data_IF_124837825527
#
_entry.id   IF_124837825527
#
_cell.length_a   1.000
_cell.length_b   1.000
_cell.length_c   1.000
_cell.angle_alpha   90.00
_cell.angle_beta   90.00
_cell.angle_gamma   90.00
#
_symmetry.space_group_name_H-M   'P 1'
#
loop_
_entity.id
_entity.type
_entity.pdbx_description
1 polymer ?
#
# COMPACT_ATOMS: atom_id res chain seq x y z
N UNK A 1 -4.81 8.39 -12.29
CA UNK A 1 -4.29 6.36 -12.69
C UNK A 1 -4.96 5.90 -14.08
N UNK A 2 -5.50 6.94 -15.15
CA UNK A 2 -5.95 6.72 -16.02
C UNK A 2 -5.16 7.07 -17.19
N UNK A 3 -3.94 7.98 -17.15
CA UNK A 3 -2.49 8.20 -17.92
C UNK A 3 -1.34 7.67 -16.97
N UNK A 4 -0.51 6.88 -17.69
CA UNK A 4 0.49 5.70 -17.07
C UNK A 4 0.41 4.99 -15.96
N UNK A 5 -0.87 4.88 -16.42
CA UNK A 5 -0.87 3.09 -15.18
C UNK A 5 0.07 2.16 -15.26
N UNK A 6 0.75 1.64 -16.27
CA UNK A 6 1.97 0.53 -16.16
C UNK A 6 2.86 0.80 -15.40
N UNK A 7 3.12 2.53 -15.74
CA UNK A 7 4.28 3.03 -15.20
C UNK A 7 3.90 3.35 -13.61
N UNK A 8 3.20 3.59 -13.37
CA UNK A 8 2.64 3.80 -12.02
C UNK A 8 2.40 2.62 -10.96
N UNK A 9 1.99 1.76 -11.71
CA UNK A 9 2.13 0.51 -10.69
C UNK A 9 3.49 -0.22 -10.92
N UNK A 10 4.10 -0.59 -11.98
CA UNK A 10 5.83 -0.64 -11.66
C UNK A 10 6.32 0.33 -10.33
N UNK A 11 6.13 1.58 -10.62
CA UNK A 11 7.06 2.23 -9.47
C UNK A 11 6.80 2.17 -7.98
N UNK A 12 5.28 1.73 -8.13
CA UNK A 12 4.67 1.06 -7.00
C UNK A 12 5.51 -0.06 -6.46
N UNK A 13 5.09 -0.97 -6.99
CA UNK A 13 5.57 -2.36 -7.42
C UNK A 13 7.23 -2.45 -6.71
N UNK A 14 8.01 -1.61 -7.59
CA UNK A 14 9.12 -1.37 -6.81
C UNK A 14 9.83 -0.36 -5.87
N UNK A 15 9.10 -0.06 -5.58
CA UNK A 15 9.30 1.17 -4.23
C UNK A 15 8.75 -0.09 -3.22
N UNK A 16 7.10 -0.71 -3.27
CA UNK A 16 7.05 -1.97 -1.93
C UNK A 16 8.26 -2.90 -1.82
N UNK A 17 8.78 -3.49 -2.97
CA UNK A 17 9.30 -4.67 -2.79
C UNK A 17 10.95 -4.19 -2.51
N UNK A 18 11.42 -3.29 -2.72
CA UNK A 18 12.64 -2.78 -2.62
C UNK A 18 13.03 -3.36 -1.14
N UNK A 19 14.54 -3.85 -1.17
CA UNK A 19 14.66 -4.44 0.04
C UNK A 19 13.70 -5.23 0.32
N UNK A 20 13.08 -5.99 -0.38
CA UNK A 20 12.70 -7.04 0.48
C UNK A 20 10.87 -6.09 1.26
N UNK A 21 10.83 -4.79 1.21
CA UNK A 21 10.05 -4.02 2.30
C UNK A 21 10.44 -3.66 3.24
N UNK A 22 11.64 -3.97 3.95
CA UNK A 22 12.32 -3.44 4.91
C UNK A 22 12.64 -2.04 5.32
N UNK A 23 12.06 -1.00 4.77
CA UNK A 23 12.58 0.33 4.51
C UNK A 23 11.97 0.89 5.43
N UNK A 24 12.14 1.84 6.36
CA UNK A 24 11.03 2.40 7.30
C UNK A 24 10.28 3.78 6.86
N UNK A 25 10.67 4.19 5.58
CA UNK A 25 9.50 4.70 4.40
C UNK A 25 9.34 3.77 3.05
N UNK A 26 8.66 2.41 3.24
CA UNK A 26 8.47 1.89 2.45
C UNK A 26 6.76 1.95 1.97
N UNK A 27 6.25 2.32 1.19
CA UNK A 27 4.92 2.37 0.78
C UNK A 27 3.80 1.94 1.18
N UNK A 28 3.48 1.03 2.43
CA UNK A 28 2.71 0.25 2.77
C UNK A 28 1.05 0.48 3.00
N UNK A 29 0.77 1.82 2.95
CA UNK A 29 -0.42 2.56 2.71
C UNK A 29 -0.36 3.33 1.06
N UNK A 30 -1.33 2.70 0.55
CA UNK A 30 -1.68 3.92 -1.01
C UNK A 30 -3.31 4.57 -1.19
N UNK A 31 -3.43 5.32 -0.96
CA UNK A 31 -4.88 6.10 -0.93
C UNK A 31 -5.18 6.56 -2.32
N UNK A 32 -6.31 6.36 -2.74
CA UNK A 32 -6.47 6.22 -4.37
C UNK A 32 -8.02 6.95 -4.39
N UNK A 33 -8.45 7.74 -4.94
CA UNK A 33 -9.96 7.47 -5.60
C UNK A 33 -10.53 6.08 -6.29
N UNK A 34 -12.02 5.92 -6.05
CA UNK A 34 -12.08 4.74 -6.62
C UNK A 34 -12.92 5.42 -8.31
N UNK A 35 -12.26 5.68 -8.82
CA UNK A 35 -12.49 5.90 -10.24
C UNK A 35 -12.53 4.62 -11.40
N UNK A 36 -12.93 4.82 -12.70
CA UNK A 36 -12.97 4.06 -13.48
C UNK A 36 -11.83 3.02 -14.06
N UNK A 37 -10.50 4.01 -13.90
CA UNK A 37 -9.44 3.27 -14.21
C UNK A 37 -8.67 3.01 -13.20
N UNK A 38 -9.34 2.53 -11.86
CA UNK A 38 -8.48 1.58 -10.35
C UNK A 38 -8.26 0.12 -11.22
N UNK A 39 -9.50 -0.80 -11.70
CA UNK A 39 -9.38 -1.77 -12.15
C UNK A 39 -8.38 -2.42 -12.84
N UNK A 40 -7.74 -1.19 -13.63
CA UNK A 40 -6.36 -1.57 -14.78
C UNK A 40 -5.35 -1.07 -14.32
N UNK A 41 -4.98 -0.08 -13.22
CA UNK A 41 -4.10 0.38 -12.26
C UNK A 41 -4.14 -1.06 -11.34
N UNK A 42 -4.85 -1.79 -10.32
CA UNK A 42 -4.74 -2.73 -10.02
C UNK A 42 -4.56 -4.19 -10.71
N UNK A 43 -4.56 -4.11 -11.54
CA UNK A 43 -4.20 -5.45 -13.04
C UNK A 43 -2.68 -5.24 -13.21
N UNK A 44 -2.52 -3.95 -13.22
CA UNK A 44 -1.11 -3.71 -13.93
C UNK A 44 -0.21 -3.78 -12.38
N UNK A 45 -0.99 -3.39 -11.42
CA UNK A 45 0.54 -3.47 -10.09
C UNK A 45 0.50 -5.20 -9.76
N UNK A 46 -0.79 -6.15 -10.07
CA UNK A 46 -0.70 -7.41 -9.44
C UNK A 46 0.52 -8.26 -10.52
N UNK A 47 0.37 -7.45 -12.24
CA UNK A 47 1.69 -8.05 -12.62
C UNK A 47 2.87 -7.70 -12.74
N UNK A 48 2.98 -6.41 -11.82
CA UNK A 48 4.18 -5.80 -11.32
C UNK A 48 4.89 -6.28 -10.49
N UNK A 49 3.77 -6.89 -9.34
CA UNK A 49 4.14 -8.00 -8.26
C UNK A 49 4.55 -9.29 -8.20
N UNK A 50 4.00 -9.82 -9.61
CA UNK A 50 3.92 -10.94 -9.99
C UNK A 50 5.52 -11.47 -11.05
N UNK A 51 6.36 -9.86 -11.42
CA UNK A 51 7.46 -9.54 -11.44
C UNK A 51 8.84 -9.33 -10.86
N UNK A 52 7.92 -9.48 -9.38
CA UNK A 52 9.66 -9.72 -8.25
C UNK A 52 9.42 -11.09 -7.84
N UNK A 53 10.39 -11.55 -8.05
CA UNK A 53 10.36 -12.96 -6.62
C UNK A 53 10.39 -12.36 -4.96
N UNK A 54 10.13 -13.73 -4.33
CA UNK A 54 10.59 -13.70 -2.90
C UNK A 54 11.64 -13.47 -2.27
N UNK A 55 11.85 -12.25 -1.64
CA UNK A 55 13.31 -12.06 -1.09
C UNK A 55 13.54 -12.38 0.32
N UNK A 56 14.74 -12.74 0.98
CA UNK A 56 15.52 -12.98 2.28
C UNK A 56 15.19 -11.88 2.93
N UNK A 57 14.40 -12.29 4.32
CA UNK A 57 14.03 -10.69 5.17
C UNK A 57 15.65 -10.93 6.14
N UNK A 58 15.60 -10.03 7.12
CA UNK A 58 16.85 -9.93 7.77
C UNK A 58 16.82 -10.73 8.63
N UNK A 59 15.92 -11.39 9.70
CA UNK A 59 15.91 -12.30 10.71
C UNK A 59 14.95 -12.98 10.71
N UNK A 60 14.69 -14.21 11.75
CA UNK A 60 13.55 -15.04 11.64
C UNK A 60 12.17 -14.37 12.55
N UNK A 61 12.73 -13.63 13.38
CA UNK A 61 11.66 -12.41 13.86
C UNK A 61 10.78 -12.11 12.94
N UNK A 62 11.75 -11.13 12.18
CA UNK A 62 11.05 -10.29 11.57
C UNK A 62 9.75 -11.13 10.11
N UNK A 63 10.34 -11.34 9.94
CA UNK A 63 10.02 -13.11 8.84
C UNK A 63 8.20 -13.26 9.19
N UNK A 64 8.81 -14.07 10.67
CA UNK A 64 7.78 -14.40 10.99
C UNK A 64 6.73 -13.22 11.65
N UNK A 65 7.26 -11.87 12.15
CA UNK A 65 5.98 -11.02 12.15
C UNK A 65 5.57 -10.48 10.87
N UNK A 66 6.01 -9.99 9.79
CA UNK A 66 5.86 -10.14 8.33
C UNK A 66 4.54 -10.82 7.99
N UNK A 67 5.06 -12.19 7.84
CA UNK A 67 4.14 -13.54 7.54
C UNK A 67 2.70 -13.23 8.75
N UNK A 68 2.90 -12.95 9.80
CA UNK A 68 1.60 -12.94 10.82
C UNK A 68 0.71 -12.46 10.79
N UNK A 69 1.34 -10.80 10.26
CA UNK A 69 0.06 -9.11 10.24
C UNK A 69 -0.02 -9.55 8.89
N UNK A 70 0.72 -9.92 7.68
CA UNK A 70 0.03 -10.14 6.87
C UNK A 70 -1.25 -11.02 6.28
N UNK A 71 -1.08 -12.11 7.20
CA UNK A 71 -2.09 -13.15 7.12
C UNK A 71 -3.27 -12.98 7.60
N UNK A 72 -3.18 -12.44 9.16
CA UNK A 72 -3.90 -11.68 10.03
C UNK A 72 -4.61 -10.42 9.04
N UNK A 73 -4.07 -9.39 8.14
CA UNK A 73 -5.00 -8.37 7.85
C UNK A 73 -5.90 -9.04 6.37
N UNK A 74 -5.15 -9.81 5.96
CA UNK A 74 -5.59 -11.06 4.75
C UNK A 74 -7.09 -11.75 4.56
N UNK A 75 -6.83 -11.91 6.47
CA UNK A 75 -8.53 -12.51 6.84
C UNK A 75 -9.74 -11.91 7.46
N UNK A 76 -9.08 -10.32 7.24
CA UNK A 76 -10.04 -9.44 7.65
C UNK A 76 -11.50 -9.25 6.69
N UNK A 77 -12.62 -9.24 7.76
CA UNK A 77 -13.67 -9.48 6.36
C UNK A 77 -13.78 -8.59 5.20
N UNK A 78 -13.48 -7.04 5.81
CA UNK A 78 -13.29 -5.76 4.64
C UNK A 78 -12.32 -5.70 3.41
N UNK A 79 -11.36 -6.42 3.90
CA UNK A 79 -10.08 -6.66 2.77
C UNK A 79 -10.26 -7.75 1.90
N UNK A 80 -10.05 -7.16 0.36
CA UNK A 80 -9.81 -7.48 -0.21
C UNK A 80 -8.38 -8.35 -0.72
N UNK A 81 -8.30 -9.51 -0.71
CA UNK A 81 -6.70 -9.81 -1.50
C UNK A 81 -6.57 -9.60 -3.23
N UNK A 82 -5.74 -8.67 -3.38
CA UNK A 82 -5.82 -7.98 -4.97
C UNK A 82 -4.42 -9.20 -5.28
N UNK A 83 -3.16 -9.63 -4.76
CA UNK A 83 -2.15 -10.48 -5.15
C UNK A 83 -1.67 -11.29 -3.63
N UNK A 84 -1.06 -12.17 -3.98
CA UNK A 84 -0.49 -12.89 -3.03
C UNK A 84 0.66 -13.70 -3.99
N UNK A 85 1.90 -13.80 -3.44
CA UNK A 85 2.76 -14.28 -4.70
C UNK A 85 2.59 -16.04 -4.28
N UNK A 86 1.80 -16.79 -5.08
CA UNK A 86 1.44 -18.45 -4.91
C UNK A 86 2.44 -19.24 -5.31
N UNK A 87 4.05 -18.59 -5.70
CA UNK A 87 4.94 -19.50 -6.58
C UNK A 87 5.70 -20.22 -5.08
N UNK A 88 6.68 -20.60 -5.71
CA UNK A 88 7.82 -21.18 -4.02
C UNK A 88 8.99 -19.88 -3.35
N UNK A 89 8.60 -19.98 -2.19
CA UNK A 89 9.19 -19.52 -1.48
C UNK A 89 10.47 -19.99 -0.45
N UNK A 90 11.30 -20.28 -0.23
CA UNK A 90 12.55 -20.73 0.87
C UNK A 90 12.24 -20.18 2.01
N UNK A 91 11.49 -20.83 3.02
CA UNK A 91 11.36 -20.53 3.92
C UNK A 91 12.70 -20.63 5.29
N UNK A 92 13.60 -21.68 4.67
CA UNK A 92 14.36 -22.11 5.38
C UNK A 92 15.88 -20.94 5.27
N UNK A 93 15.88 -20.23 3.71
CA UNK A 93 16.31 -18.67 3.27
C UNK A 93 15.28 -17.52 3.79
N UNK A 94 14.65 -17.67 4.82
CA UNK A 94 13.49 -16.49 5.63
C UNK A 94 12.77 -15.64 4.46
N UNK A 95 12.81 -16.40 3.09
CA UNK A 95 11.75 -15.26 1.93
C UNK A 95 10.52 -15.15 2.46
N UNK A 96 10.31 -13.66 2.12
CA UNK A 96 8.77 -13.55 2.32
C UNK A 96 8.04 -13.63 1.14
N UNK A 97 6.91 -13.83 1.02
CA UNK A 97 5.59 -14.04 -0.16
C UNK A 97 4.82 -12.59 -0.07
N UNK A 98 5.18 -11.65 -1.35
CA UNK A 98 5.13 -10.18 -1.34
C UNK A 98 3.23 -10.35 -1.83
N UNK A 99 2.16 -9.44 -1.62
CA UNK A 99 1.57 -9.82 -1.22
C UNK A 99 1.00 -8.16 -1.26
N UNK A 100 -0.30 -7.75 -2.42
CA UNK A 100 -0.92 -6.34 -1.71
C UNK A 100 -2.52 -6.85 -2.11
N UNK A 101 -3.48 -5.88 -0.68
CA UNK A 101 -4.69 -6.03 -1.03
C UNK A 101 -5.51 -4.68 -1.02
N UNK A 102 -6.80 -4.70 -0.99
CA UNK A 102 -7.79 -3.10 -1.02
C UNK A 102 -8.28 -3.39 -0.23
N UNK A 103 -8.83 -2.02 0.42
CA UNK A 103 -10.08 -1.99 1.28
C UNK A 103 -10.96 -0.52 0.58
N UNK A 104 -11.99 -0.10 1.28
CA UNK A 104 -12.43 0.53 1.45
C UNK A 104 -11.89 1.73 2.33
N UNK A 105 -12.32 2.90 1.65
CA UNK A 105 -12.16 4.09 2.72
C UNK A 105 -12.87 4.26 4.08
N UNK A 106 -14.17 3.98 4.07
CA UNK A 106 -15.05 3.51 5.51
C UNK A 106 -14.67 2.80 5.64
N UNK A 107 -13.99 1.30 5.62
CA UNK A 107 -14.10 0.27 6.49
C UNK A 107 -12.59 0.71 7.10
N UNK A 108 -11.53 1.44 6.18
CA UNK A 108 -9.99 1.47 6.79
C UNK A 108 -10.25 2.80 7.92
N UNK A 109 -11.19 3.59 7.96
CA UNK A 109 -11.37 5.04 8.85
C UNK A 109 -12.45 3.99 9.95
N UNK A 110 -13.26 3.32 10.06
CA UNK A 110 -13.57 2.23 11.09
C UNK A 110 -12.71 1.19 11.58
N UNK A 111 -11.69 1.05 11.47
CA UNK A 111 -10.58 -0.21 11.86
C UNK A 111 -9.51 0.08 11.54
N UNK A 112 -9.09 0.85 13.08
CA UNK A 112 -7.93 1.48 13.22
C UNK A 112 -6.88 0.10 13.52
N UNK A 113 -6.92 -1.48 13.00
CA UNK A 113 -6.27 -2.54 12.47
C UNK A 113 -5.52 -2.16 11.72
N UNK A 114 -6.07 -1.80 10.66
CA UNK A 114 -5.87 -1.76 9.15
C UNK A 114 -5.04 -0.73 8.78
N UNK A 115 -4.67 0.59 10.20
CA UNK A 115 -3.78 1.76 9.81
C UNK A 115 -2.34 0.89 10.54
N UNK A 116 -2.26 -0.46 10.77
CA UNK A 116 -0.93 -0.63 11.57
C UNK A 116 0.35 -0.85 9.99
N UNK A 117 1.93 -0.73 10.43
CA UNK A 117 2.50 -1.13 9.47
C UNK A 117 2.45 -2.56 9.63
N UNK A 118 2.85 -2.92 8.49
CA UNK A 118 3.31 -4.75 8.13
C UNK A 118 4.66 -4.28 7.39
N UNK A 119 6.07 -4.64 8.44
CA UNK A 119 7.19 -4.44 7.88
C UNK A 119 7.23 -5.50 7.31
N UNK A 120 7.63 -5.35 5.92
CA UNK A 120 7.76 -6.69 4.64
C UNK A 120 7.34 -6.01 3.47
N UNK A 121 7.57 -6.85 2.25
CA UNK A 121 7.07 -6.41 1.22
C UNK A 121 5.70 -6.48 0.74
N UNK A 122 4.91 -5.48 1.35
CA UNK A 122 3.21 -5.75 1.17
C UNK A 122 2.72 -4.16 1.63
N UNK A 123 1.87 -3.93 0.93
CA UNK A 123 1.09 -2.71 0.42
C UNK A 123 -0.75 -2.87 0.75
N UNK A 124 -1.26 -1.85 1.45
CA UNK A 124 -2.60 -1.47 1.37
C UNK A 124 -2.75 -0.78 0.30
N UNK A 125 -4.24 -1.06 -0.53
CA UNK A 125 -4.71 0.24 -1.34
C UNK A 125 -6.36 0.43 -0.70
N UNK A 126 -5.92 2.06 0.00
CA UNK A 126 -7.23 2.46 0.42
C UNK A 126 -8.40 3.09 -0.80
N UNK A 127 -9.50 2.43 -0.96
CA UNK A 127 -10.13 2.55 -2.02
C UNK A 127 -11.14 3.54 -1.94
N UNK A 128 -11.11 4.77 -1.71
CA UNK A 128 -11.79 6.35 -1.85
C UNK A 128 -12.81 6.48 -2.70
N UNK A 129 -14.22 6.68 -2.43
CA UNK A 129 -15.26 7.05 -3.50
C UNK A 129 -15.15 8.51 -3.85
N UNK A 130 -15.03 9.65 -2.65
CA UNK A 130 -14.43 11.07 -3.37
C UNK A 130 -13.18 11.64 -2.26
N UNK A 131 -12.89 12.97 -2.98
CA UNK A 131 -12.07 13.73 -2.14
C UNK A 131 -12.28 13.50 -0.61
N UNK A 132 -13.22 14.02 0.12
CA UNK A 132 -13.47 14.04 1.24
C UNK A 132 -13.45 12.71 2.12
N UNK A 133 -13.62 11.63 1.58
CA UNK A 133 -13.25 10.16 2.35
C UNK A 133 -12.04 10.17 2.18
N UNK A 134 -11.33 10.29 0.88
CA UNK A 134 -9.74 10.72 0.64
C UNK A 134 -9.02 11.25 2.41
N UNK A 135 -9.38 12.29 2.24
CA UNK A 135 -8.69 13.23 3.44
C UNK A 135 -9.44 12.69 4.63
N UNK A 136 -10.77 11.93 5.05
CA UNK A 136 -10.99 11.17 6.07
C UNK A 136 -10.40 10.47 6.37
N UNK A 137 -9.81 9.54 5.32
CA UNK A 137 -9.29 8.46 5.72
C UNK A 137 -7.69 8.33 6.33
N UNK A 138 -6.68 9.51 5.27
CA UNK A 138 -5.89 10.35 6.33
C UNK A 138 -5.77 10.92 6.84
N UNK A 139 -6.61 11.93 7.52
CA UNK A 139 -6.67 12.35 9.36
C UNK A 139 -7.08 11.58 10.11
N UNK A 140 -7.37 10.10 9.45
CA UNK A 140 -7.95 8.96 10.45
C UNK A 140 -6.55 8.15 10.88
N UNK A 141 -5.42 8.57 10.46
CA UNK A 141 -3.96 8.08 10.37
C UNK A 141 -3.35 8.72 11.71
N UNK A 142 -2.26 7.93 12.25
CA UNK A 142 -1.40 8.72 13.34
C UNK A 142 -0.33 9.47 12.49
N UNK A 143 0.93 9.49 13.04
CA UNK A 143 1.49 10.53 12.67
C UNK A 143 2.48 9.50 11.75
N UNK A 144 2.77 10.19 10.59
CA UNK A 144 3.89 9.15 9.56
C UNK A 144 4.99 9.92 9.14
N UNK A 145 6.22 9.08 8.99
CA UNK A 145 7.28 9.52 8.66
C UNK A 145 7.58 10.29 7.48
N UNK A 146 6.83 9.77 6.70
CA UNK A 146 6.36 9.96 5.18
C UNK A 146 5.07 10.46 4.28
N UNK A 147 5.13 11.12 3.67
CA UNK A 147 3.58 11.08 2.55
C UNK A 147 4.29 11.13 1.10
N UNK A 148 3.90 10.61 0.36
CA UNK A 148 3.94 10.89 -1.13
C UNK A 148 2.20 10.89 -1.85
N UNK A 149 3.11 12.16 -2.80
CA UNK A 149 1.55 12.34 -3.46
C UNK A 149 2.23 12.39 -5.45
N UNK A 150 1.25 11.21 -5.90
CA UNK A 150 1.21 11.11 -7.39
C UNK A 150 0.09 11.76 -7.85
N UNK A 151 0.15 12.86 -8.38
CA UNK A 151 -0.93 13.37 -9.44
C UNK A 151 -0.62 14.45 -10.34
N UNK A 152 -1.15 14.78 -11.77
CA UNK A 152 -0.83 15.95 -11.83
C UNK A 152 -1.08 17.39 -11.60
N UNK A 153 -0.23 18.05 -12.21
CA UNK A 153 0.11 19.47 -11.29
C UNK A 153 -1.64 20.26 -11.26
N UNK A 154 -2.33 19.97 -12.16
CA UNK A 154 -3.74 20.47 -12.41
C UNK A 154 -4.81 19.95 -11.37
N UNK A 155 -4.64 18.67 -11.32
CA UNK A 155 -5.43 18.00 -9.93
C UNK A 155 -4.92 18.24 -8.97
N UNK A 156 -3.48 18.33 -8.69
CA UNK A 156 -2.84 18.59 -7.23
C UNK A 156 -3.52 20.12 -6.40
N UNK A 157 -3.85 21.01 -7.64
CA UNK A 157 -4.40 22.17 -7.63
C UNK A 157 -5.51 22.32 -7.27
N UNK A 158 -6.04 21.52 -7.02
CA UNK A 158 -7.72 21.19 -6.82
C UNK A 158 -7.81 20.77 -5.67
N UNK A 159 -6.47 19.82 -5.07
CA UNK A 159 -6.61 19.18 -3.38
C UNK A 159 -5.87 19.56 -2.56
N UNK A 160 -5.60 21.04 -2.16
CA UNK A 160 -4.77 21.68 -1.70
C UNK A 160 -5.22 21.59 0.24
N UNK A 161 -6.98 21.12 0.27
CA UNK A 161 -6.83 20.74 1.59
C UNK A 161 -6.96 19.16 2.29
N UNK A 162 -6.42 18.30 0.78
CA UNK A 162 -5.35 17.13 1.36
C UNK A 162 -4.13 17.70 2.26
N UNK A 163 -3.71 18.70 0.65
CA UNK A 163 -2.01 18.87 0.76
C UNK A 163 -1.64 19.05 3.00
N UNK A 164 -2.38 20.38 2.87
CA UNK A 164 -2.28 20.59 4.33
C UNK A 164 -2.72 19.77 5.42
N UNK A 165 -3.51 18.56 5.28
CA UNK A 165 -3.74 17.51 6.12
C UNK A 165 -2.51 16.70 6.52
N UNK A 166 -1.97 16.10 4.87
CA UNK A 166 -0.64 15.80 4.98
C UNK A 166 0.69 16.12 5.85
N UNK A 167 0.63 17.44 5.22
CA UNK A 167 1.47 18.32 6.16
C UNK A 167 1.25 18.11 7.73
N UNK A 168 0.20 18.27 8.31
CA UNK A 168 -0.02 18.05 9.41
C UNK A 168 0.69 16.59 9.94
N UNK A 169 0.52 15.49 9.56
CA UNK A 169 1.04 14.00 9.70
C UNK A 169 2.46 13.77 9.25
N UNK A 170 3.12 14.32 8.50
CA UNK A 170 3.99 13.87 7.95
C UNK A 170 5.26 14.50 8.35
N UNK A 171 6.54 14.27 8.58
CA UNK A 171 7.92 15.01 8.66
C UNK A 171 8.29 15.17 7.41
N UNK A 172 7.88 14.79 6.40
CA UNK A 172 8.43 14.77 4.54
C UNK A 172 7.16 14.76 3.69
N UNK A 173 6.54 15.62 3.07
CA UNK A 173 5.99 15.40 1.98
C UNK A 173 6.23 15.38 0.79
#
# INVERSE_FOLDING_TARGET
LSQNTEKAAQALAGSVNLGVGQFCTNPGLVFVLDHIGLPDFLAALKTAFAGSAPGTMLNPGIHRNFEFRKMGLLKETAVVTEFEWAGDADETQLQARQAFASVTGQDFIQNPHLHEEIFGPFTLVVRCTDPQELANAVTALSGQLTASIWGETGELNGHTGLIDVLQSKVGRL
#
